data_IF_035849681105
#
_entry.id   IF_035849681105
#
_cell.length_a   1.000
_cell.length_b   1.000
_cell.length_c   1.000
_cell.angle_alpha   90.00
_cell.angle_beta   90.00
_cell.angle_gamma   90.00
#
_symmetry.space_group_name_H-M   'P 1'
#
loop_
_entity.id
_entity.type
_entity.pdbx_description
1 polymer ?
#
# COMPACT_ATOMS: atom_id res chain seq x y z
N UNK A 1 -24.53 -8.58 -0.33
CA UNK A 1 -24.11 -10.14 0.83
C UNK A 1 -22.70 -9.84 0.85
N UNK A 2 -21.93 -10.06 2.31
CA UNK A 2 -20.95 -9.69 3.37
C UNK A 2 -19.87 -10.87 3.19
N UNK A 3 -18.72 -10.69 2.24
CA UNK A 3 -17.84 -11.94 1.44
C UNK A 3 -17.21 -12.80 3.19
N UNK A 4 -16.53 -11.88 3.95
CA UNK A 4 -16.11 -12.17 4.98
C UNK A 4 -16.94 -11.75 6.58
N UNK A 5 -15.91 -12.72 7.64
CA UNK A 5 -17.03 -11.71 8.78
C UNK A 5 -16.36 -10.40 9.64
N UNK A 6 -15.29 -10.16 9.21
CA UNK A 6 -14.40 -9.40 9.83
C UNK A 6 -13.51 -8.69 8.26
N UNK A 7 -13.80 -7.88 7.27
CA UNK A 7 -13.28 -6.90 5.95
C UNK A 7 -12.36 -6.45 6.10
N UNK A 8 -11.14 -6.09 6.49
CA UNK A 8 -10.14 -5.33 6.24
C UNK A 8 -9.56 -4.30 4.65
N UNK A 9 -9.82 -3.48 4.72
CA UNK A 9 -9.66 -2.68 3.12
C UNK A 9 -7.48 -2.39 4.06
N UNK A 10 -6.23 -3.25 3.79
CA UNK A 10 -5.57 -2.76 4.25
C UNK A 10 -4.68 -1.71 3.54
N UNK A 11 -4.63 -0.97 2.72
CA UNK A 11 -4.46 -0.40 1.55
C UNK A 11 -5.09 1.19 1.23
N UNK A 12 -5.36 2.50 1.74
CA UNK A 12 -6.27 3.27 1.67
C UNK A 12 -5.69 4.63 1.59
N UNK A 13 -5.99 5.67 0.49
CA UNK A 13 -5.34 7.01 0.72
C UNK A 13 -6.53 7.42 0.76
N UNK A 14 -7.04 8.15 2.13
CA UNK A 14 -8.32 8.67 2.55
C UNK A 14 -8.31 10.10 2.49
N UNK A 15 -7.30 10.42 2.20
CA UNK A 15 -6.92 11.90 2.13
C UNK A 15 -7.07 12.00 0.33
N UNK A 16 -8.02 13.35 0.36
CA UNK A 16 -7.83 13.98 -1.64
C UNK A 16 -7.09 15.03 -1.72
N UNK A 17 -6.02 15.04 -2.51
CA UNK A 17 -5.94 16.16 -3.62
C UNK A 17 -6.87 17.24 -3.65
N UNK A 18 -6.56 18.51 -3.17
CA UNK A 18 -7.33 19.82 -3.68
C UNK A 18 -6.98 20.36 -5.22
N UNK A 19 -7.39 19.29 -5.91
CA UNK A 19 -7.27 19.82 -7.27
C UNK A 19 -8.50 20.06 -7.92
N UNK A 20 -9.54 20.17 -7.29
CA UNK A 20 -10.64 20.36 -8.03
C UNK A 20 -10.65 21.95 -8.01
N UNK A 21 -9.75 22.76 -7.22
CA UNK A 21 -9.79 24.44 -7.72
C UNK A 21 -9.16 24.60 -8.78
N UNK A 22 -8.00 23.93 -9.06
CA UNK A 22 -6.77 23.98 -9.81
C UNK A 22 -6.73 23.16 -11.26
N UNK A 23 -7.71 22.36 -11.26
CA UNK A 23 -8.03 21.51 -12.76
C UNK A 23 -9.57 21.56 -13.39
N UNK A 24 -10.33 22.73 -12.55
CA UNK A 24 -11.34 22.65 -13.16
C UNK A 24 -11.30 23.27 -14.64
N UNK A 25 -11.25 23.39 -15.46
CA UNK A 25 -10.96 23.28 -16.99
C UNK A 25 -9.60 22.91 -17.43
N UNK A 26 -8.47 22.71 -16.72
CA UNK A 26 -7.43 22.35 -17.25
C UNK A 26 -7.37 21.04 -18.19
N UNK A 27 -6.97 21.26 -19.29
CA UNK A 27 -6.57 20.40 -20.29
C UNK A 27 -5.59 19.27 -20.00
N UNK A 28 -5.08 19.88 -19.26
CA UNK A 28 -3.55 19.27 -18.89
C UNK A 28 -4.01 18.12 -17.15
N UNK A 29 -4.58 17.17 -17.54
CA UNK A 29 -4.83 16.25 -16.78
C UNK A 29 -4.40 15.38 -16.86
N UNK A 30 -3.38 15.10 -18.10
CA UNK A 30 -2.33 13.87 -18.13
C UNK A 30 -0.72 15.02 -17.55
N UNK A 31 -0.61 15.47 -16.83
CA UNK A 31 0.62 16.03 -16.32
C UNK A 31 0.45 15.78 -14.72
N UNK A 32 -0.18 14.74 -14.11
CA UNK A 32 -0.99 14.36 -12.88
C UNK A 32 0.52 14.59 -12.19
N UNK A 33 1.53 14.02 -12.22
CA UNK A 33 2.60 14.41 -11.67
C UNK A 33 3.27 15.45 -10.91
N UNK A 34 3.03 16.32 -12.15
CA UNK A 34 3.34 17.40 -11.94
C UNK A 34 1.97 18.29 -10.86
N UNK A 35 0.91 17.82 -10.58
CA UNK A 35 0.09 18.49 -10.51
C UNK A 35 -0.04 18.06 -8.57
N UNK A 36 0.19 16.56 -8.72
CA UNK A 36 -0.03 15.98 -7.14
C UNK A 36 0.89 16.44 -6.13
N UNK A 37 2.42 17.56 -6.89
CA UNK A 37 3.16 18.10 -6.12
C UNK A 37 2.63 19.49 -5.79
N UNK A 38 1.95 20.15 -6.18
CA UNK A 38 1.16 21.41 -5.57
C UNK A 38 -0.11 20.95 -5.33
N UNK A 39 -0.94 20.33 -4.34
CA UNK A 39 -2.40 20.09 -3.85
C UNK A 39 -2.39 19.70 -2.73
N UNK A 40 -3.09 20.86 -1.83
CA UNK A 40 -3.20 20.58 -0.71
C UNK A 40 -4.25 18.81 -0.30
N UNK A 41 -3.92 18.42 0.51
CA UNK A 41 -4.67 17.61 0.69
C UNK A 41 -5.60 17.51 1.36
N UNK A 42 -7.01 16.90 1.19
CA UNK A 42 -8.14 17.47 2.35
C UNK A 42 -8.72 15.91 2.71
N UNK A 43 -9.26 15.96 3.93
CA UNK A 43 -9.83 15.38 4.47
C UNK A 43 -11.40 14.41 3.82
N UNK A 44 -10.77 13.33 3.32
CA UNK A 44 -11.87 12.65 2.21
C UNK A 44 -12.72 11.25 3.11
N UNK A 45 -12.48 10.98 4.29
CA UNK A 45 -13.26 10.15 5.46
C UNK A 45 -15.02 10.17 4.66
N UNK A 46 -15.56 11.08 4.71
CA UNK A 46 -17.10 11.15 4.49
C UNK A 46 -17.11 10.35 3.55
N UNK A 47 -16.80 10.48 2.36
CA UNK A 47 -16.45 8.99 1.71
C UNK A 47 -16.36 8.02 1.31
N UNK A 48 -15.10 7.83 1.94
CA UNK A 48 -14.27 6.43 2.20
C UNK A 48 -15.92 5.89 3.65
N UNK A 49 -16.49 6.38 3.86
CA UNK A 49 -17.66 5.30 5.47
C UNK A 49 -18.46 5.33 4.50
N UNK A 50 -19.07 6.43 4.01
CA UNK A 50 -19.93 5.85 2.73
C UNK A 50 -20.12 4.28 1.56
N UNK A 51 -18.45 4.34 1.60
CA UNK A 51 -18.04 3.39 0.71
C UNK A 51 -17.96 2.11 1.09
N UNK A 52 -17.11 2.63 2.87
CA UNK A 52 -17.71 1.09 3.31
C UNK A 52 -18.59 0.66 4.13
N UNK A 53 -19.99 0.75 4.37
CA UNK A 53 -21.00 0.61 4.05
C UNK A 53 -21.96 0.25 3.14
N UNK A 54 -21.51 0.52 1.95
CA UNK A 54 -21.98 0.44 0.31
C UNK A 54 -21.25 -1.59 0.56
N UNK A 55 -20.21 -1.65 0.58
CA UNK A 55 -18.85 -2.57 0.49
C UNK A 55 -19.11 -3.83 1.47
N UNK A 56 -19.98 -3.02 3.19
CA UNK A 56 -19.75 -4.03 3.96
C UNK A 56 -18.19 -4.39 4.61
N UNK A 57 -17.34 -3.12 4.11
CA UNK A 57 -16.14 -2.71 5.30
C UNK A 57 -15.90 -2.90 6.06
N UNK A 58 -15.32 -3.12 6.73
CA UNK A 58 -15.75 -3.03 8.56
C UNK A 58 -14.25 -2.23 9.04
N UNK A 59 -13.19 -1.89 8.30
CA UNK A 59 -12.26 -1.44 9.00
C UNK A 59 -11.61 -0.97 8.02
N UNK A 60 -10.49 0.31 7.94
CA UNK A 60 -9.64 0.30 6.84
C UNK A 60 -8.37 0.78 7.18
N UNK A 61 -7.54 0.38 7.11
CA UNK A 61 -6.05 0.94 7.35
C UNK A 61 -5.44 2.03 6.51
N UNK A 62 -5.51 3.36 6.53
CA UNK A 62 -5.29 4.23 6.33
C UNK A 62 -3.61 4.74 6.23
N UNK A 63 -3.12 5.59 5.00
CA UNK A 63 -1.50 5.52 4.79
C UNK A 63 -1.28 6.71 4.30
N UNK A 64 -0.69 7.65 4.68
CA UNK A 64 -0.30 8.86 3.85
C UNK A 64 0.32 8.52 2.24
N UNK A 65 0.62 9.28 1.39
CA UNK A 65 1.21 9.32 0.20
C UNK A 65 1.07 10.77 -0.25
N UNK A 66 1.67 10.85 -1.71
CA UNK A 66 2.08 12.46 -1.96
C UNK A 66 1.21 13.63 -1.81
N UNK A 67 1.85 14.05 -1.02
CA UNK A 67 1.02 15.30 -0.88
C UNK A 67 -0.35 15.18 0.90
N UNK A 68 -0.17 13.77 1.23
CA UNK A 68 -1.30 13.48 1.96
C UNK A 68 0.09 13.56 3.54
N UNK A 69 -0.85 13.56 4.86
CA UNK A 69 0.20 13.88 5.66
C UNK A 69 -0.42 12.87 6.77
N UNK A 70 0.82 12.57 7.79
CA UNK A 70 -0.22 11.44 9.06
C UNK A 70 -0.74 12.63 9.64
N UNK A 71 -0.50 13.51 10.27
CA UNK A 71 -1.72 14.50 11.60
C UNK A 71 -2.91 14.32 10.64
N UNK A 72 -3.14 14.29 9.25
CA UNK A 72 -4.67 13.92 8.66
C UNK A 72 -5.32 12.77 9.08
N UNK A 73 -4.27 11.82 9.16
CA UNK A 73 -4.68 10.63 9.32
C UNK A 73 -4.73 9.98 10.52
N UNK A 74 -4.19 10.56 11.62
CA UNK A 74 -4.21 10.54 13.00
C UNK A 74 -5.66 11.16 13.20
N UNK A 75 -5.71 12.14 12.40
CA UNK A 75 -7.31 12.86 13.18
C UNK A 75 -8.17 12.09 12.69
N UNK A 76 -8.58 11.81 11.36
CA UNK A 76 -9.48 10.51 11.26
C UNK A 76 -9.35 9.40 11.77
N UNK A 77 -8.47 8.50 12.67
CA UNK A 77 -8.74 7.80 13.44
C UNK A 77 -8.76 7.46 14.56
N UNK A 78 -8.88 9.28 15.21
CA UNK A 78 -9.24 9.39 16.92
C UNK A 78 -10.65 9.82 16.21
N UNK A 79 -11.23 10.47 15.22
CA UNK A 79 -12.26 10.37 14.77
C UNK A 79 -13.48 9.37 14.82
N UNK A 80 -12.79 8.29 14.04
CA UNK A 80 -13.42 7.17 13.68
C UNK A 80 -12.65 5.76 14.08
N UNK A 81 -12.56 5.90 15.53
CA UNK A 81 -11.35 4.94 16.13
C UNK A 81 -11.57 3.12 15.61
N UNK A 82 -12.95 2.79 15.59
CA UNK A 82 -13.79 1.29 15.23
C UNK A 82 -13.62 1.33 13.84
N UNK A 83 -13.38 2.41 12.92
CA UNK A 83 -13.83 2.22 11.20
C UNK A 83 -11.82 2.05 10.56
N UNK A 84 -11.22 2.82 11.10
CA UNK A 84 -9.95 3.32 10.45
C UNK A 84 -8.63 3.12 11.73
N UNK A 85 -7.40 2.52 11.29
CA UNK A 85 -6.29 2.54 11.77
C UNK A 85 -5.47 3.04 11.12
N UNK A 86 -4.33 3.80 11.21
CA UNK A 86 -3.47 4.32 10.47
C UNK A 86 -1.56 3.51 10.41
N UNK A 87 -0.94 3.32 9.10
CA UNK A 87 0.87 3.42 9.17
C UNK A 87 1.05 4.79 8.84
N UNK A 88 2.08 4.89 9.44
CA UNK A 88 3.04 6.15 9.14
C UNK A 88 4.11 6.21 7.75
N UNK A 89 4.74 7.31 7.66
CA UNK A 89 5.68 7.34 6.68
C UNK A 89 6.30 8.80 7.27
N UNK A 90 7.86 8.90 6.85
CA UNK A 90 8.22 9.83 7.81
C UNK A 90 8.29 11.14 6.81
N UNK A 91 6.87 11.70 6.41
CA UNK A 91 7.02 12.67 5.31
C UNK A 91 7.22 13.85 5.06
N UNK A 92 7.01 14.15 6.48
CA UNK A 92 7.69 15.90 6.82
C UNK A 92 9.35 15.80 7.16
N UNK A 93 10.02 14.95 7.46
CA UNK A 93 11.31 14.53 6.94
C UNK A 93 12.05 14.65 5.94
N UNK A 94 10.82 13.84 5.21
CA UNK A 94 11.04 13.28 3.51
C UNK A 94 11.04 14.61 2.66
N UNK A 95 10.26 15.46 2.54
CA UNK A 95 9.50 16.77 2.59
C UNK A 95 10.83 17.98 2.51
N UNK A 96 11.00 18.41 3.66
CA UNK A 96 12.22 18.70 4.21
C UNK A 96 13.67 18.72 3.60
N UNK A 97 13.69 17.38 3.43
CA UNK A 97 15.38 17.17 2.47
C UNK A 97 14.86 17.18 1.15
N UNK A 98 13.35 16.73 0.72
CA UNK A 98 13.54 17.83 -0.61
C UNK A 98 13.72 19.56 -1.23
N UNK A 99 13.03 20.27 -0.10
CA UNK A 99 13.37 21.29 0.00
C UNK A 99 14.72 21.97 0.32
N UNK A 100 15.60 20.60 0.19
CA UNK A 100 16.79 21.60 0.90
C UNK A 100 16.73 22.14 2.19
N UNK A 101 16.12 21.81 3.12
CA UNK A 101 16.45 22.01 4.34
C UNK A 101 17.47 21.70 5.49
N UNK A 102 17.38 20.28 4.87
CA UNK A 102 18.20 19.32 5.94
C UNK A 102 18.71 18.58 4.27
N UNK A 103 20.08 17.53 4.90
CA UNK A 103 20.31 16.45 3.61
C UNK A 103 19.69 14.87 4.31
N UNK A 104 19.25 14.51 3.79
CA UNK A 104 18.74 12.94 3.79
C UNK A 104 19.81 12.09 4.20
N UNK A 105 19.33 11.45 5.62
CA UNK A 105 20.14 10.16 5.98
C UNK A 105 19.41 9.18 5.98
N UNK A 106 19.56 8.06 5.91
CA UNK A 106 19.21 7.03 6.91
C UNK A 106 18.94 6.45 8.28
N UNK A 107 19.83 7.28 9.01
CA UNK A 107 19.46 7.51 10.46
C UNK A 107 18.21 8.36 10.82
N UNK A 108 18.18 9.77 9.89
CA UNK A 108 17.29 11.19 10.24
C UNK A 108 16.17 10.45 9.91
N UNK A 109 16.22 9.45 8.81
CA UNK A 109 14.89 8.77 7.93
C UNK A 109 14.45 8.06 9.33
N UNK A 110 15.17 7.19 9.89
CA UNK A 110 14.83 6.00 11.30
C UNK A 110 14.46 6.81 12.44
N UNK A 111 14.74 7.97 12.72
CA UNK A 111 14.54 8.23 14.19
C UNK A 111 13.37 9.55 13.59
N UNK A 112 12.66 9.99 12.49
CA UNK A 112 11.61 10.01 12.22
C UNK A 112 10.66 9.63 12.11
N UNK A 113 10.75 8.34 11.64
CA UNK A 113 10.02 7.04 11.69
C UNK A 113 9.55 6.69 13.19
N UNK A 114 10.74 6.10 14.22
CA UNK A 114 10.80 6.03 15.25
C UNK A 114 9.76 6.86 16.13
N UNK A 115 10.23 8.87 15.86
CA UNK A 115 9.36 9.14 16.94
C UNK A 115 7.57 9.37 16.35
N UNK A 116 7.04 8.95 14.78
CA UNK A 116 5.73 8.78 14.49
C UNK A 116 5.34 7.74 15.34
N UNK A 117 6.50 6.57 15.31
CA UNK A 117 5.53 5.10 16.13
C UNK A 117 5.25 5.48 17.40
N UNK A 118 6.24 6.13 18.12
CA UNK A 118 6.15 6.36 19.88
C UNK A 118 5.24 6.83 20.17
N UNK A 119 4.29 8.11 19.70
CA UNK A 119 3.10 8.43 19.75
C UNK A 119 1.84 7.37 19.86
N UNK A 120 2.37 6.40 19.18
CA UNK A 120 1.14 5.26 19.43
C UNK A 120 -0.06 5.18 18.62
N UNK A 121 0.04 5.90 17.92
CA UNK A 121 -1.36 6.60 16.46
C UNK A 121 -1.30 5.50 15.33
N UNK A 122 -0.32 4.50 15.54
CA UNK A 122 0.23 4.11 14.00
C UNK A 122 0.38 2.44 14.68
N UNK A 123 -0.32 1.66 13.44
CA UNK A 123 -0.18 -0.07 13.50
C UNK A 123 1.06 -0.51 12.73
N UNK A 124 1.54 0.39 12.22
CA UNK A 124 2.43 -0.16 10.93
C UNK A 124 3.22 0.62 10.12
N UNK A 125 4.36 1.25 9.26
CA UNK A 125 4.72 1.92 8.59
C UNK A 125 4.35 1.53 6.75
N UNK A 126 4.10 2.55 6.07
CA UNK A 126 4.21 2.05 4.96
C UNK A 126 3.51 3.82 4.00
N UNK A 127 3.13 3.63 2.99
CA UNK A 127 4.08 3.01 1.73
C UNK A 127 5.26 2.73 1.80
N UNK A 128 6.07 2.39 1.90
CA UNK A 128 7.44 2.11 1.65
C UNK A 128 7.95 2.20 0.40
N UNK A 129 8.79 3.50 -0.20
CA UNK A 129 9.72 3.25 -1.32
C UNK A 129 11.05 3.78 -0.51
N UNK A 130 12.10 3.34 -0.40
CA UNK A 130 13.31 3.85 0.09
C UNK A 130 14.23 4.43 -0.61
N UNK A 131 13.63 5.47 -0.98
CA UNK A 131 14.73 6.16 -1.86
C UNK A 131 15.36 7.33 -1.17
N UNK A 132 16.40 7.78 -1.36
CA UNK A 132 16.99 9.42 -0.79
C UNK A 132 16.08 10.30 -1.78
N UNK A 133 15.23 11.64 -0.88
CA UNK A 133 14.50 12.45 -1.04
C UNK A 133 15.14 13.30 -1.48
N UNK A 134 16.11 13.64 -2.04
CA UNK A 134 16.79 14.86 -2.73
C UNK A 134 16.55 15.30 -4.76
N UNK A 135 16.55 16.85 -4.24
CA UNK A 135 16.91 17.48 -5.28
C UNK A 135 18.13 16.82 -6.50
N UNK A 136 18.72 16.58 -7.55
CA UNK A 136 19.42 16.60 -8.21
C UNK A 136 20.14 17.85 -7.74
N UNK A 137 21.66 18.22 -7.36
CA UNK A 137 22.17 19.35 -7.78
C UNK A 137 22.00 19.39 -9.19
N UNK A 138 21.88 20.83 -9.59
CA UNK A 138 21.84 21.21 -11.32
C UNK A 138 23.54 21.02 -12.27
N UNK A 139 23.04 20.06 -13.09
CA UNK A 139 24.62 19.16 -13.65
C UNK A 139 24.97 17.99 -12.86
N UNK A 140 24.23 17.29 -12.01
CA UNK A 140 24.95 16.25 -11.62
C UNK A 140 23.39 15.58 -11.82
N UNK A 141 23.39 14.26 -12.42
CA UNK A 141 22.99 13.12 -12.39
C UNK A 141 22.38 12.54 -11.09
N UNK A 142 21.06 12.35 -11.48
CA UNK A 142 20.25 11.47 -9.72
C UNK A 142 21.43 10.47 -9.69
N UNK A 143 21.08 10.19 -8.00
CA UNK A 143 22.04 9.21 -7.72
C UNK A 143 21.14 8.09 -7.17
N UNK A 144 21.69 7.49 -8.01
CA UNK A 144 20.83 5.65 -7.64
C UNK A 144 21.70 5.07 -6.62
N UNK A 145 20.48 4.57 -5.44
CA UNK A 145 20.72 3.87 -4.77
C UNK A 145 21.11 2.26 -5.27
N UNK A 146 22.62 1.53 -5.15
CA UNK A 146 22.33 0.22 -5.28
C UNK A 146 21.61 -0.52 -4.48
N UNK A 147 21.66 -2.08 -4.93
CA UNK A 147 20.50 -2.69 -4.21
C UNK A 147 21.25 -2.70 -2.85
N UNK A 148 22.71 -2.76 -2.72
CA UNK A 148 23.34 -3.54 -0.87
C UNK A 148 23.09 -2.23 -0.43
N UNK A 149 22.51 -0.95 -1.23
CA UNK A 149 22.62 0.18 -0.50
C UNK A 149 21.07 -0.20 0.48
N UNK A 150 20.26 -0.13 -0.48
CA UNK A 150 18.76 -0.54 -0.16
C UNK A 150 18.54 -1.49 0.85
N UNK A 151 19.11 -2.90 0.81
CA UNK A 151 19.03 -3.59 1.77
C UNK A 151 19.44 -3.09 3.01
N UNK A 152 20.58 -2.45 2.75
CA UNK A 152 21.60 -2.35 4.11
C UNK A 152 20.36 -0.78 4.89
N UNK A 153 19.88 -0.29 4.03
CA UNK A 153 18.92 0.72 4.63
C UNK A 153 17.80 0.64 4.91
N UNK A 154 17.19 -1.12 4.28
CA UNK A 154 15.94 -0.91 4.80
C UNK A 154 16.14 -1.87 5.88
N UNK A 155 17.34 -2.78 5.95
CA UNK A 155 17.58 -3.45 7.47
C UNK A 155 17.26 -2.28 8.90
N UNK A 156 17.74 -1.15 8.85
CA UNK A 156 17.66 -0.29 9.68
C UNK A 156 16.27 0.11 9.38
N UNK A 157 15.70 0.40 8.95
CA UNK A 157 14.24 0.28 9.35
C UNK A 157 13.17 -0.27 9.83
N UNK A 158 14.01 -2.12 9.38
CA UNK A 158 13.28 -3.41 10.27
C UNK A 158 13.43 -3.32 11.95
N UNK A 159 14.80 -2.99 11.87
CA UNK A 159 15.28 -2.42 13.51
C UNK A 159 14.26 -1.75 14.31
N UNK A 160 13.82 -0.50 13.86
CA UNK A 160 12.35 0.44 14.17
C UNK A 160 11.57 -0.39 14.20
N UNK A 161 10.66 -1.13 12.78
CA UNK A 161 10.13 -2.05 12.91
C UNK A 161 9.89 -3.28 14.21
N UNK A 162 10.90 -3.70 14.14
CA UNK A 162 11.03 -4.75 15.45
C UNK A 162 10.83 -4.51 17.05
N UNK A 163 11.82 -2.76 16.91
CA UNK A 163 11.32 -2.17 18.29
C UNK A 163 9.84 -2.02 18.47
N UNK A 164 9.16 -1.75 17.25
CA UNK A 164 8.10 -1.43 17.58
C UNK A 164 6.85 -2.25 17.49
N UNK A 165 7.58 -3.54 17.20
CA UNK A 165 6.00 -4.51 16.61
C UNK A 165 5.25 -4.43 15.96
N UNK A 166 5.72 -3.65 15.02
CA UNK A 166 5.22 -3.35 13.65
C UNK A 166 5.41 -4.03 12.70
N UNK A 167 4.44 -4.14 11.72
CA UNK A 167 5.10 -4.89 9.88
C UNK A 167 5.23 -3.66 9.18
N UNK A 168 6.96 -3.59 8.55
CA UNK A 168 7.52 -3.48 7.46
C UNK A 168 6.18 -3.91 5.87
N UNK A 169 5.43 -2.63 5.39
CA UNK A 169 4.98 -2.60 4.19
C UNK A 169 6.53 -2.14 3.03
N UNK A 170 6.22 -2.59 2.10
CA UNK A 170 7.23 -2.53 0.98
C UNK A 170 6.05 -2.15 -0.41
N UNK A 171 6.75 -1.43 -1.28
CA UNK A 171 5.73 -1.54 -2.61
C UNK A 171 6.66 -2.23 -3.20
N UNK A 172 5.50 -2.65 -4.20
CA UNK A 172 6.09 -3.51 -5.27
C UNK A 172 5.46 -3.11 -6.46
N UNK A 173 6.77 -3.93 -7.75
CA UNK A 173 6.09 -3.29 -9.44
C UNK A 173 6.67 -2.11 -9.84
N UNK A 174 6.20 -1.60 -11.04
CA UNK A 174 6.81 -0.45 -11.27
C UNK A 174 5.58 0.87 -11.85
N UNK A 175 5.73 1.38 -10.46
CA UNK A 175 4.56 2.77 -10.67
C UNK A 175 4.67 3.85 -11.80
N UNK A 176 4.48 3.20 -13.25
CA UNK A 176 4.92 3.49 -14.05
C UNK A 176 5.69 4.59 -14.57
N UNK A 177 6.10 5.33 -15.71
CA UNK A 177 7.12 6.28 -15.64
C UNK A 177 7.54 6.86 -14.97
N UNK A 178 6.45 7.61 -14.12
CA UNK A 178 7.23 8.79 -13.15
C UNK A 178 8.25 8.48 -12.04
N UNK A 179 7.65 7.26 -11.47
CA UNK A 179 9.02 6.39 -11.09
C UNK A 179 10.62 6.30 -12.01
N UNK A 180 10.43 5.63 -12.99
CA UNK A 180 11.99 5.33 -13.67
C UNK A 180 12.45 6.72 -13.76
N UNK A 181 11.41 7.83 -14.26
CA UNK A 181 12.13 9.14 -14.31
C UNK A 181 12.97 10.00 -13.24
N UNK A 182 12.21 9.70 -12.03
CA UNK A 182 12.65 10.17 -10.93
C UNK A 182 14.10 9.66 -10.26
N UNK A 183 13.85 8.01 -9.86
CA UNK A 183 14.54 7.10 -8.98
C UNK A 183 14.98 6.23 -10.25
N UNK A 184 14.93 6.16 -11.17
CA UNK A 184 16.07 5.40 -12.10
C UNK A 184 16.44 3.68 -11.52
N UNK A 185 15.09 3.31 -11.04
CA UNK A 185 15.14 1.99 -10.44
C UNK A 185 14.39 0.84 -10.68
N UNK A 186 14.30 0.52 -11.65
CA UNK A 186 13.75 -1.26 -11.81
C UNK A 186 14.34 -1.78 -10.19
N UNK A 187 15.27 -1.48 -9.94
CA UNK A 187 15.64 -2.29 -9.06
C UNK A 187 14.97 -2.28 -7.52
N UNK A 188 14.59 -0.56 -7.31
CA UNK A 188 14.07 -0.27 -6.22
C UNK A 188 12.53 -1.33 -5.83
N UNK A 189 11.90 -1.74 -7.13
CA UNK A 189 10.73 -2.26 -6.75
C UNK A 189 10.59 -3.90 -6.86
N UNK A 190 11.58 -3.75 -7.41
CA UNK A 190 12.07 -6.08 -7.34
C UNK A 190 12.27 -6.39 -5.90
N UNK A 191 10.88 -7.18 -5.70
CA UNK A 191 10.79 -7.94 -4.73
C UNK A 191 11.91 -9.32 -4.17
N UNK A 192 12.64 -9.32 -4.89
CA UNK A 192 13.72 -10.61 -5.14
C UNK A 192 14.85 -9.82 -3.85
N UNK A 193 15.21 -9.29 -3.80
CA UNK A 193 16.26 -8.74 -2.53
C UNK A 193 15.55 -8.29 -1.50
N UNK A 194 14.27 -8.25 -1.33
CA UNK A 194 14.03 -8.89 0.39
C UNK A 194 13.87 -9.81 0.57
N UNK A 195 14.28 -11.10 -0.41
CA UNK A 195 14.93 -12.34 0.58
C UNK A 195 16.10 -12.36 1.46
N UNK A 196 16.70 -11.30 1.06
CA UNK A 196 17.98 -10.75 2.27
C UNK A 196 17.18 -10.45 3.53
N UNK A 197 16.47 -9.74 3.74
CA UNK A 197 15.75 -8.89 4.65
C UNK A 197 15.01 -9.57 5.31
N UNK A 198 13.94 -11.17 4.90
CA UNK A 198 13.34 -11.89 5.39
C UNK A 198 14.43 -13.11 6.45
N UNK A 199 15.18 -13.20 5.73
CA UNK A 199 16.38 -14.20 6.43
C UNK A 199 17.48 -13.14 7.85
N UNK A 200 17.86 -11.98 6.93
CA UNK A 200 18.07 -11.45 8.29
C UNK A 200 17.41 -10.99 9.73
N UNK A 201 15.89 -10.59 9.68
CA UNK A 201 14.94 -10.14 10.19
C UNK A 201 13.96 -11.53 10.42
N UNK A 202 13.81 -12.47 10.29
CA UNK A 202 12.52 -13.79 9.93
C UNK A 202 11.15 -12.99 11.68
N UNK A 203 11.86 -12.39 12.49
CA UNK A 203 10.74 -11.78 12.96
C UNK A 203 9.44 -10.40 12.91
N UNK A 204 10.19 -10.36 11.79
CA UNK A 204 9.59 -8.61 11.71
C UNK A 204 8.43 -8.91 9.92
N UNK A 205 7.36 -8.81 10.31
CA UNK A 205 6.64 -9.10 9.23
C UNK A 205 6.60 -8.09 7.84
N UNK A 206 6.90 -8.40 6.55
CA UNK A 206 7.05 -7.62 5.48
C UNK A 206 6.06 -8.56 4.43
N UNK A 207 5.40 -7.11 4.23
CA UNK A 207 3.88 -7.14 3.81
C UNK A 207 4.67 -6.16 1.94
N UNK A 208 4.33 -7.40 1.01
CA UNK A 208 4.47 -6.58 -0.06
C UNK A 208 3.17 -6.49 -1.22
N UNK A 209 3.25 -4.32 -1.04
CA UNK A 209 2.32 -4.01 -1.62
C UNK A 209 2.14 -4.44 -3.00
N UNK A 210 1.03 -4.65 -3.47
CA UNK A 210 0.46 -4.46 -4.78
C UNK A 210 0.63 -6.27 -5.29
N UNK A 211 1.74 -6.85 -4.41
CA UNK A 211 2.35 -7.90 -5.15
C UNK A 211 2.62 -7.81 -6.10
N UNK A 212 3.63 -6.98 -6.95
CA UNK A 212 3.93 -6.81 -7.80
C UNK A 212 2.97 -6.15 -9.22
N UNK A 213 1.73 -6.43 -8.70
CA UNK A 213 0.81 -5.60 -9.84
C UNK A 213 0.51 -4.06 -9.74
N UNK A 214 2.03 -3.67 -10.50
CA UNK A 214 1.36 -2.00 -10.96
C UNK A 214 2.60 -1.94 -11.86
N UNK A 215 1.85 -0.98 -13.08
CA UNK A 215 2.54 -0.85 -13.71
C UNK A 215 3.07 -1.72 -15.01
N UNK A 216 3.87 -1.84 -16.07
CA UNK A 216 4.99 -2.38 -16.79
C UNK A 216 5.68 -4.05 -16.34
N UNK A 217 5.87 -4.70 -16.88
CA UNK A 217 6.56 -5.89 -16.20
C UNK A 217 5.76 -6.63 -14.84
N UNK A 218 4.68 -6.26 -15.01
CA UNK A 218 3.79 -7.06 -13.55
C UNK A 218 3.36 -8.34 -13.32
N UNK A 219 3.88 -9.33 -14.52
CA UNK A 219 3.62 -10.62 -14.83
C UNK A 219 4.78 -11.71 -14.24
N UNK A 220 6.05 -10.60 -14.38
CA UNK A 220 7.31 -10.79 -13.81
C UNK A 220 7.65 -10.55 -12.05
N UNK A 221 7.07 -9.41 -11.74
CA UNK A 221 7.26 -8.98 -10.42
C UNK A 221 6.36 -10.17 -9.38
N UNK A 222 5.25 -10.27 -9.82
CA UNK A 222 4.09 -10.89 -9.40
C UNK A 222 4.71 -12.30 -8.90
N UNK A 223 5.33 -13.37 -10.29
CA UNK A 223 6.17 -14.39 -9.75
C UNK A 223 6.82 -13.81 -9.15
N UNK A 224 8.20 -12.57 -9.00
CA UNK A 224 9.03 -12.90 -7.86
C UNK A 224 8.53 -12.68 -6.69
N UNK A 225 6.80 -12.32 -6.56
CA UNK A 225 6.17 -11.33 -5.17
C UNK A 225 5.86 -13.17 -4.35
N UNK A 226 5.24 -13.81 -5.16
CA UNK A 226 5.32 -15.06 -5.23
C UNK A 226 6.40 -16.01 -4.15
N UNK A 227 7.49 -15.77 -5.51
CA UNK A 227 8.69 -16.86 -4.92
C UNK A 227 9.18 -16.04 -3.53
N UNK A 228 9.18 -15.47 -3.37
CA UNK A 228 10.09 -15.07 -1.76
C UNK A 228 9.00 -15.54 -1.02
N UNK A 229 7.15 -14.82 -1.32
CA UNK A 229 6.56 -15.31 0.09
C UNK A 229 6.76 -16.54 0.32
N UNK A 230 6.71 -17.53 -0.92
CA UNK A 230 6.92 -19.05 -0.87
C UNK A 230 7.81 -20.13 0.09
N UNK A 231 8.80 -18.84 -0.23
CA UNK A 231 10.44 -19.05 0.47
C UNK A 231 10.47 -18.94 1.92
N UNK A 232 9.60 -17.33 2.33
CA UNK A 232 9.92 -16.98 3.71
C UNK A 232 8.35 -17.08 4.65
N UNK A 233 8.51 -17.96 5.60
CA UNK A 233 7.62 -17.05 6.58
C UNK A 233 6.91 -15.97 7.07
N UNK A 234 7.68 -14.89 6.82
CA UNK A 234 7.43 -13.45 7.60
C UNK A 234 6.99 -12.48 6.26
N UNK A 235 7.17 -13.02 5.02
CA UNK A 235 6.29 -12.22 3.98
C UNK A 235 5.02 -12.57 3.52
N UNK A 236 4.57 -11.67 3.31
CA UNK A 236 2.88 -11.64 2.88
C UNK A 236 2.90 -10.64 1.95
N UNK A 237 1.60 -11.28 1.18
CA UNK A 237 1.06 -10.25 -0.16
C UNK A 237 -0.45 -9.36 -0.18
N UNK A 238 0.07 -8.36 -0.24
CA UNK A 238 -0.93 -7.31 -0.45
C UNK A 238 -1.82 -8.06 -1.79
N UNK A 239 -3.26 -8.22 -2.08
CA UNK A 239 -3.31 -8.21 -3.38
C UNK A 239 -4.17 -7.03 -4.08
N UNK A 240 -3.92 -6.01 -3.20
CA UNK A 240 -4.39 -4.82 -4.50
C UNK A 240 -4.74 -4.93 -6.25
N UNK A 241 -5.54 -5.25 -6.47
CA UNK A 241 -5.87 -4.80 -7.99
C UNK A 241 -5.89 -6.14 -8.35
N UNK A 242 -5.83 -7.43 -8.12
CA UNK A 242 -5.38 -8.93 -7.91
C UNK A 242 -7.00 -9.03 -8.39
N UNK A 243 -6.83 -9.96 -9.83
CA UNK A 243 -8.04 -10.65 -10.75
C UNK A 243 -8.05 -11.67 -10.34
N UNK A 244 -8.82 -12.91 -10.03
CA UNK A 244 -9.42 -13.68 -10.24
C UNK A 244 -8.15 -15.11 -10.12
N UNK A 245 -7.83 -15.00 -11.39
CA UNK A 245 -6.49 -15.83 -12.09
C UNK A 245 -5.62 -15.90 -10.99
N UNK A 246 -5.04 -14.36 -10.59
CA UNK A 246 -3.68 -14.62 -9.41
C UNK A 246 -4.24 -15.01 -8.29
N UNK A 247 -5.27 -14.43 -7.58
CA UNK A 247 -5.41 -14.90 -6.50
C UNK A 247 -5.38 -16.53 -6.65
N UNK A 248 -6.13 -17.39 -7.52
CA UNK A 248 -6.25 -18.44 -7.76
C UNK A 248 -4.97 -19.32 -7.49
N UNK A 249 -4.19 -18.59 -8.73
CA UNK A 249 -2.74 -19.30 -8.93
C UNK A 249 -1.64 -18.75 -6.95
N UNK A 250 -2.00 -17.80 -6.47
CA UNK A 250 -1.69 -18.04 -4.92
C UNK A 250 -2.09 -18.77 -4.05
N UNK A 251 -3.48 -18.86 -4.14
CA UNK A 251 -4.58 -19.63 -3.29
C UNK A 251 -3.69 -20.93 -3.61
N UNK A 252 -3.32 -21.73 -4.60
CA UNK A 252 -3.05 -23.42 -5.21
C UNK A 252 -2.06 -23.41 -4.65
N UNK A 253 -0.69 -22.17 -4.17
CA UNK A 253 0.45 -23.01 -4.13
C UNK A 253 0.47 -23.46 -2.46
N UNK A 254 1.41 -24.14 -2.23
CA UNK A 254 1.31 -25.01 -0.58
C UNK A 254 1.84 -23.80 0.10
N UNK A 255 2.65 -23.44 -0.18
CA UNK A 255 3.69 -22.40 0.55
C UNK A 255 3.46 -21.17 0.92
N UNK A 256 2.22 -20.45 -0.43
CA UNK A 256 1.57 -19.18 -0.28
C UNK A 256 0.28 -19.70 0.87
N UNK A 257 -0.80 -19.97 -0.16
CA UNK A 257 -2.11 -19.99 0.60
C UNK A 257 -2.72 -18.71 1.03
N UNK A 258 -3.84 -18.95 1.35
CA UNK A 258 -4.94 -17.48 2.15
C UNK A 258 -3.88 -17.48 3.41
N UNK A 259 -3.15 -17.55 4.34
CA UNK A 259 -2.21 -17.37 5.08
C UNK A 259 -1.32 -16.57 4.84
N UNK A 260 -1.21 -16.30 3.69
CA UNK A 260 -0.10 -15.16 3.37
C UNK A 260 -0.88 -14.13 2.70
N UNK A 261 -1.91 -13.82 2.02
CA UNK A 261 -2.38 -12.97 1.31
C UNK A 261 -3.13 -11.84 2.08
N UNK A 262 -3.20 -10.80 2.20
CA UNK A 262 -4.35 -9.81 3.14
C UNK A 262 -4.66 -8.90 1.72
N UNK A 263 -5.91 -8.55 2.11
CA UNK A 263 -6.40 -7.45 1.06
C UNK A 263 -6.35 -6.39 1.35
N UNK A 264 -6.15 -5.52 0.04
CA UNK A 264 -6.13 -4.44 -0.13
C UNK A 264 -6.31 -3.22 -1.26
N UNK A 265 -6.23 -2.73 -1.63
CA UNK A 265 -7.20 -2.05 -2.82
C UNK A 265 -6.51 -0.87 -3.54
N UNK A 266 -5.78 -0.16 -2.84
CA UNK A 266 -5.37 1.41 -3.34
C UNK A 266 -6.21 2.11 -3.47
N UNK A 267 -7.75 2.28 -2.32
CA UNK A 267 -8.75 2.67 -2.47
C UNK A 267 -7.97 4.49 -2.42
N UNK A 268 -8.49 5.44 -3.62
CA UNK A 268 -7.66 6.47 -3.79
C UNK A 268 -9.07 7.30 -4.08
N UNK A 269 -10.11 7.83 -3.75
CA UNK A 269 -11.18 8.95 -4.39
C UNK A 269 -10.51 9.91 -4.70
N UNK A 270 -9.49 10.18 -4.59
CA UNK A 270 -8.70 11.15 -4.31
C UNK A 270 -7.99 11.32 -5.90
N UNK A 271 -7.91 10.34 -6.56
CA UNK A 271 -7.33 10.41 -7.78
C UNK A 271 -8.14 9.73 -8.65
N UNK A 272 -7.92 10.81 -9.79
CA UNK A 272 -9.01 10.23 -11.37
C UNK A 272 -8.10 8.57 -11.29
N UNK A 273 -9.52 7.68 -11.50
CA UNK A 273 -9.26 6.04 -11.71
C UNK A 273 -8.40 6.23 -13.10
N UNK A 274 -8.48 7.22 -14.30
CA UNK A 274 -7.99 6.94 -15.33
C UNK A 274 -6.00 7.30 -15.18
N UNK A 275 -5.64 7.76 -13.98
CA UNK A 275 -4.21 7.91 -13.72
C UNK A 275 -4.18 6.57 -13.60
N UNK A 276 -5.28 5.80 -12.72
CA UNK A 276 -4.41 4.19 -12.18
C UNK A 276 -4.46 3.21 -13.46
N UNK A 277 -4.89 3.67 -14.44
CA UNK A 277 -5.14 3.15 -15.93
C UNK A 277 -4.37 1.85 -16.23
N UNK A 278 -2.78 1.86 -15.70
CA UNK A 278 -1.86 1.03 -15.89
C UNK A 278 -1.83 0.47 -14.89
N UNK A 279 -2.44 0.25 -13.76
CA UNK A 279 -2.60 -0.62 -13.03
C UNK A 279 -3.92 -1.61 -12.69
N UNK A 280 -4.84 -0.97 -13.50
CA UNK A 280 -5.73 -2.49 -13.93
C UNK A 280 -5.54 -3.37 -14.91
N UNK A 281 -5.79 -4.49 -14.62
CA UNK A 281 -5.75 -5.33 -15.72
C UNK A 281 -6.15 -5.05 -16.73
N UNK A 282 -5.24 -5.47 -18.10
CA UNK A 282 -5.35 -5.31 -19.48
C UNK A 282 -6.86 -5.68 -19.98
N UNK A 283 -8.10 -4.72 -20.08
CA UNK A 283 -9.11 -5.40 -20.71
C UNK A 283 -10.49 -4.60 -19.87
N UNK A 284 -10.18 -4.70 -18.79
CA UNK A 284 -10.89 -4.10 -17.56
C UNK A 284 -11.72 -2.41 -18.15
N UNK A 285 -10.42 -1.66 -18.07
CA UNK A 285 -10.54 -0.75 -18.09
C UNK A 285 -10.05 0.00 -19.58
N UNK A 286 -9.74 -0.48 -20.26
CA UNK A 286 -9.92 -0.18 -21.78
C UNK A 286 -11.45 -0.55 -22.19
N UNK A 287 -11.85 -1.58 -21.41
CA UNK A 287 -13.87 -2.27 -22.40
C UNK A 287 -14.61 -1.14 -21.61
N UNK A 288 -14.53 -0.70 -20.40
CA UNK A 288 -15.38 0.47 -19.76
C UNK A 288 -14.64 1.84 -20.24
N UNK A 289 -13.78 2.12 -20.64
CA UNK A 289 -13.97 3.36 -21.09
C UNK A 289 -13.82 3.76 -23.10
N UNK A 290 -14.00 1.93 -23.62
CA UNK A 290 -14.83 2.20 -24.73
C UNK A 290 -16.41 2.32 -24.50
N UNK A 291 -17.12 1.84 -23.50
CA UNK A 291 -18.24 1.92 -23.37
C UNK A 291 -19.12 3.62 -22.40
N UNK A 292 -17.92 4.39 -22.57
CA UNK A 292 -18.45 5.66 -22.14
C UNK A 292 -18.86 5.71 -20.84
N UNK A 293 -18.16 5.03 -19.66
CA UNK A 293 -17.88 5.14 -18.87
C UNK A 293 -17.25 5.86 -17.79
N UNK A 294 -17.44 6.94 -17.25
CA UNK A 294 -16.38 8.01 -16.86
C UNK A 294 -15.29 7.55 -15.49
N UNK A 295 -14.11 8.07 -15.97
CA UNK A 295 -13.12 6.87 -15.14
C UNK A 295 -13.26 7.40 -14.04
N UNK A 296 -13.73 8.49 -13.06
CA UNK A 296 -13.41 8.75 -12.16
C UNK A 296 -14.86 7.98 -11.56
N UNK A 297 -15.49 7.28 -12.10
CA UNK A 297 -16.86 5.89 -11.54
C UNK A 297 -16.40 4.66 -11.52
N UNK A 298 -15.30 4.35 -11.63
CA UNK A 298 -14.75 3.01 -11.23
C UNK A 298 -14.80 3.01 -10.31
N UNK A 299 -15.05 2.09 -9.92
CA UNK A 299 -15.42 1.53 -8.68
C UNK A 299 -14.54 0.19 -7.94
N UNK A 300 -12.89 0.44 -6.99
CA UNK A 300 -12.10 -0.21 -6.81
C UNK A 300 -12.54 -1.25 -5.94
N UNK A 301 -13.66 -1.31 -4.97
CA UNK A 301 -14.34 -2.03 -4.03
C UNK A 301 -14.95 -2.97 -4.72
N UNK A 302 -15.73 -2.71 -6.08
CA UNK A 302 -16.59 -3.13 -6.14
C UNK A 302 -16.29 -4.52 -7.21
N UNK A 303 -15.11 -3.73 -8.04
CA UNK A 303 -14.35 -4.94 -8.90
C UNK A 303 -13.75 -5.73 -8.34
N UNK A 304 -12.80 -5.58 -6.81
CA UNK A 304 -12.21 -6.15 -6.11
C UNK A 304 -13.12 -6.75 -5.72
N UNK A 305 -13.88 -7.13 -4.87
CA UNK A 305 -14.60 -7.86 -4.37
C UNK A 305 -15.18 -8.82 -5.05
N UNK A 306 -15.81 -8.27 -6.89
CA UNK A 306 -16.33 -9.20 -7.69
C UNK A 306 -15.34 -10.36 -7.80
N UNK A 307 -13.96 -10.09 -8.03
CA UNK A 307 -12.69 -11.04 -8.39
C UNK A 307 -12.97 -12.14 -7.03
N UNK A 308 -12.94 -11.70 -6.07
CA UNK A 308 -13.06 -12.53 -4.87
C UNK A 308 -14.06 -13.55 -5.03
N UNK A 309 -15.48 -12.96 -5.60
CA UNK A 309 -16.57 -13.80 -5.28
C UNK A 309 -16.20 -14.92 -6.10
N UNK A 310 -15.46 -15.11 -7.04
CA UNK A 310 -15.43 -15.50 -7.81
C UNK A 310 -14.37 -17.46 -7.80
N UNK A 311 -13.51 -17.05 -6.65
CA UNK A 311 -13.31 -18.08 -6.15
C UNK A 311 -13.15 -19.30 -5.48
N UNK A 312 -13.44 -20.32 -5.83
CA UNK A 312 -13.82 -21.13 -5.04
C UNK A 312 -12.91 -21.52 -4.30
N UNK A 313 -13.03 -21.16 -2.73
CA UNK A 313 -12.10 -21.36 -1.37
C UNK A 313 -12.97 -21.66 -0.57
N UNK A 314 -12.25 -22.10 0.61
CA UNK A 314 -13.79 -22.41 1.76
C UNK A 314 -13.90 -20.82 2.88
N UNK A 315 -14.81 -20.57 3.70
CA UNK A 315 -15.12 -20.00 4.35
C UNK A 315 -13.73 -18.81 5.70
N UNK A 316 -13.21 -20.05 5.72
CA UNK A 316 -12.07 -19.86 6.53
C UNK A 316 -10.95 -18.87 5.91
N UNK A 317 -10.47 -19.70 5.07
CA UNK A 317 -9.62 -18.81 3.64
C UNK A 317 -9.72 -17.70 3.53
N UNK A 318 -11.17 -17.46 2.85
CA UNK A 318 -12.07 -16.34 2.79
C UNK A 318 -12.25 -15.19 4.02
N UNK A 319 -12.26 -15.67 5.52
CA UNK A 319 -11.78 -14.91 6.39
C UNK A 319 -10.60 -14.61 6.66
N UNK A 320 -9.52 -15.12 6.75
CA UNK A 320 -7.95 -15.02 6.86
C UNK A 320 -7.34 -14.08 5.51
N UNK A 321 -7.84 -13.78 4.51
CA UNK A 321 -7.49 -13.29 3.55
C UNK A 321 -7.81 -11.69 3.58
N UNK A 322 -9.39 -11.79 3.60
CA UNK A 322 -10.36 -10.61 3.74
C UNK A 322 -10.23 -10.02 5.05
N UNK A 323 -9.64 -10.22 6.23
CA UNK A 323 -9.12 -9.97 7.18
C UNK A 323 -8.32 -10.82 8.67
N UNK A 324 -8.46 -11.58 8.66
CA UNK A 324 -7.86 -12.28 9.92
C UNK A 324 -6.44 -12.14 9.81
N UNK A 325 -5.68 -12.25 8.41
CA UNK A 325 -4.07 -11.50 8.56
C UNK A 325 -3.74 -10.34 8.97
N UNK A 326 -5.16 -9.18 8.37
CA UNK A 326 -4.52 -8.12 8.96
C UNK A 326 -4.82 -7.81 10.60
N UNK A 327 -5.92 -8.55 10.33
CA UNK A 327 -6.23 -8.18 12.55
C UNK A 327 -4.99 -8.96 13.06
N UNK A 328 -4.25 -9.55 12.23
CA UNK A 328 -2.95 -10.37 13.60
C UNK A 328 -2.02 -9.61 13.38
N UNK A 329 -1.70 -9.18 12.32
CA UNK A 329 -0.32 -8.54 11.71
C UNK A 329 -0.18 -7.14 12.13
N UNK A 330 -1.29 -6.38 12.33
CA UNK A 330 -1.76 -5.37 12.72
C UNK A 330 -2.02 -4.93 14.02
N UNK A 331 -2.42 -5.84 15.02
CA UNK A 331 -2.81 -5.98 16.35
C UNK A 331 -4.06 -4.76 16.30
N UNK A 332 -4.84 -5.56 15.51
CA UNK A 332 -6.14 -4.47 15.44
C UNK A 332 -7.52 -5.15 16.27
N UNK A 333 -7.95 -4.08 16.72
CA UNK A 333 -8.94 -4.42 17.76
C UNK A 333 -10.05 -4.56 17.02
N UNK A 334 -10.53 -6.02 16.96
CA UNK A 334 -11.35 -7.01 16.07
C UNK A 334 -13.13 -6.37 17.02
N UNK A 335 -14.04 -6.09 16.05
CA UNK A 335 -15.33 -6.32 16.74
C UNK A 335 -15.64 -7.19 17.98
N UNK A 336 -16.07 -7.37 19.05
CA UNK A 336 -16.52 -8.38 20.44
C UNK A 336 -17.20 -9.54 19.68
N UNK A 337 -16.13 -10.55 19.66
CA UNK A 337 -16.53 -12.18 19.63
C UNK A 337 -15.96 -13.07 18.41
N UNK A 338 -14.87 -11.68 17.65
CA UNK A 338 -14.37 -12.12 17.06
C UNK A 338 -12.71 -12.65 16.94
N UNK A 339 -12.10 -12.48 18.38
CA UNK A 339 -11.51 -12.83 18.95
C UNK A 339 -11.35 -13.71 19.20
N UNK A 340 -12.06 -14.49 19.27
CA UNK A 340 -11.93 -15.76 19.40
C UNK A 340 -11.67 -16.68 18.16
N UNK A 341 -11.99 -16.35 16.91
CA UNK A 341 -12.05 -16.89 15.78
C UNK A 341 -10.60 -16.91 15.10
N UNK A 342 -9.56 -15.88 15.71
CA UNK A 342 -8.78 -15.94 14.89
C UNK A 342 -7.32 -15.99 16.29
N UNK A 343 -7.90 -17.19 17.37
CA UNK A 343 -6.87 -17.47 17.96
C UNK A 343 -6.31 -18.57 17.35
N UNK A 344 -4.60 -17.97 16.76
CA UNK A 344 -3.63 -19.13 15.72
C UNK A 344 -3.57 -20.19 17.07
N UNK A 345 -3.30 -21.30 16.96
CA UNK A 345 -2.47 -22.01 17.59
C UNK A 345 -1.29 -21.82 17.68
N UNK A 346 -0.36 -21.79 18.86
CA UNK A 346 0.81 -20.76 18.91
C UNK A 346 1.79 -22.14 18.46
#
# INVERSE_FOLDING_TARGET
MKLGRFIVDTHVHSQRHAAGKALKGSKDFDKLGQVMGQMEAYDNSPRLLYDMECYGVDMCIIEPAFGMTNPNNVDQVKRYPDKFAAVCWPKEYQDSCMANEQEWTIEGFCDALADLLKTGNYVGIGEMVLIPMRKPKEGQPPRYQTEEEIIKNCLKVMEVCRAYKVPMRYHTGTPGGYAIAYHGAQFTYNPLWVHTLAVAMPDVPIILEHAGIEGGWWEWFYECCLHVAASHKNIYLETGRWWTELYHKALIDPSVGAEKLIWGTDWGASLPVYSQLNRYPPGYTRQDLKQGIPRHQVDIWGWSLKQIQRLDINQDDMNLMLGGNASRLYNLRTPGGLTRMFKFVD
#
